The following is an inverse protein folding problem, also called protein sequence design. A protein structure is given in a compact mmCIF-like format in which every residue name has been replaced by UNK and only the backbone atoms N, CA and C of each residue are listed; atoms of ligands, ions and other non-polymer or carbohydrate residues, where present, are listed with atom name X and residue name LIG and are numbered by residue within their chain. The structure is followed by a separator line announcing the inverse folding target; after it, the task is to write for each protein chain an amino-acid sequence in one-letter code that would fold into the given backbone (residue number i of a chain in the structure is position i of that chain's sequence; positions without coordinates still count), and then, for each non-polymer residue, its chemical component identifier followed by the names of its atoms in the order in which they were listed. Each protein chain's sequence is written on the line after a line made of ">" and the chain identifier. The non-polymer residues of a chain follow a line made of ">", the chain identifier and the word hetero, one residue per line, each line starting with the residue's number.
data_IF_565085161488
#
_entry.id   IF_565085161488
#
_cell.length_a   1.000
_cell.length_b   1.000
_cell.length_c   1.000
_cell.angle_alpha   90.00
_cell.angle_beta   90.00
_cell.angle_gamma   90.00
#
_symmetry.space_group_name_H-M   'P 1'
#
loop_
_entity.id
_entity.type
_entity.pdbx_description
1 polymer ?
#
# COMPACT_ATOMS: atom_id res chain seq x y z
N UNK A 1 -28.92 -9.84 4.90
CA UNK A 1 -27.46 -9.83 5.49
C UNK A 1 -25.88 -10.48 4.83
N UNK A 2 -26.31 -12.15 4.69
CA UNK A 2 -25.15 -12.77 4.23
C UNK A 2 -23.90 -12.31 2.98
N UNK A 3 -25.36 -12.09 1.69
CA UNK A 3 -24.65 -11.43 0.50
C UNK A 3 -23.82 -10.01 0.83
N UNK A 4 -24.17 -9.17 1.60
CA UNK A 4 -23.63 -8.10 1.74
C UNK A 4 -22.11 -8.59 2.23
N UNK A 5 -22.29 -9.62 3.08
CA UNK A 5 -20.87 -9.46 3.71
C UNK A 5 -19.73 -10.26 2.92
N UNK A 6 -20.25 -10.64 2.15
CA UNK A 6 -19.50 -11.68 0.88
C UNK A 6 -19.32 -10.70 -0.02
N UNK A 7 -19.85 -9.36 -0.24
CA UNK A 7 -19.14 -9.04 -1.40
C UNK A 7 -18.70 -7.65 -0.96
N UNK A 8 -18.53 -7.75 0.55
CA UNK A 8 -17.60 -6.73 1.54
C UNK A 8 -16.25 -7.80 1.17
N UNK A 9 -16.27 -8.95 1.30
CA UNK A 9 -15.18 -9.34 1.66
C UNK A 9 -14.20 -9.37 0.38
N UNK A 10 -15.47 -9.77 -0.86
CA UNK A 10 -15.08 -10.08 -2.14
C UNK A 10 -14.54 -8.69 -2.55
N UNK A 11 -14.73 -7.54 -1.99
CA UNK A 11 -14.53 -5.86 -2.19
C UNK A 11 -12.93 -5.51 -2.06
N UNK A 12 -12.80 -6.42 -0.81
CA UNK A 12 -11.14 -6.62 -0.01
C UNK A 12 -9.95 -7.28 -0.70
N UNK A 13 -10.46 -8.27 -1.56
CA UNK A 13 -9.43 -8.97 -2.39
C UNK A 13 -8.80 -8.13 -3.35
N UNK A 14 -9.31 -7.28 -3.97
CA UNK A 14 -8.36 -6.04 -4.79
C UNK A 14 -7.14 -5.26 -3.80
N UNK A 15 -7.12 -4.54 -3.51
CA UNK A 15 -5.97 -4.35 -1.92
C UNK A 15 -5.29 -5.56 -1.85
N UNK A 16 -5.56 -6.28 -0.96
CA UNK A 16 -5.31 -7.59 -0.88
C UNK A 16 -3.98 -7.93 -2.15
N UNK A 17 -4.69 -8.28 -3.21
CA UNK A 17 -3.70 -8.66 -3.94
C UNK A 17 -2.10 -8.02 -4.48
N UNK A 18 -2.38 -6.60 -4.41
CA UNK A 18 -1.01 -6.12 -3.72
C UNK A 18 0.30 -6.04 -2.86
N UNK A 19 -0.41 -6.41 -1.94
CA UNK A 19 0.41 -6.87 -0.28
C UNK A 19 1.61 -7.23 -0.82
N UNK A 20 1.44 -8.65 -1.40
CA UNK A 20 2.39 -9.57 -1.30
C UNK A 20 3.31 -8.89 -2.25
N UNK A 21 3.22 -8.34 -3.46
CA UNK A 21 4.40 -7.81 -4.33
C UNK A 21 4.83 -6.79 -3.40
N UNK A 22 4.27 -5.70 -2.80
CA UNK A 22 5.17 -4.56 -1.45
C UNK A 22 5.55 -5.44 -0.49
N UNK A 23 5.38 -6.29 0.15
CA UNK A 23 6.32 -7.13 1.26
C UNK A 23 7.19 -7.26 0.22
N UNK A 24 7.34 -8.15 -0.60
CA UNK A 24 8.50 -8.69 -1.55
C UNK A 24 9.14 -7.11 -1.88
N UNK A 25 8.99 -6.40 -2.37
CA UNK A 25 9.78 -5.04 -2.55
C UNK A 25 10.61 -4.81 -1.30
N UNK A 26 9.66 -4.78 -0.55
CA UNK A 26 10.25 -4.16 1.04
C UNK A 26 11.19 -5.15 1.67
N UNK A 27 10.64 -6.14 1.89
CA UNK A 27 11.41 -7.60 2.30
C UNK A 27 12.90 -7.27 1.57
N UNK A 28 13.05 -7.41 0.30
CA UNK A 28 14.16 -7.96 -0.21
C UNK A 28 14.79 -6.98 -0.47
N UNK A 29 14.26 -5.33 -0.78
CA UNK A 29 15.10 -4.02 -0.84
C UNK A 29 15.70 -4.16 0.57
N UNK A 30 15.21 -4.48 1.62
CA UNK A 30 15.33 -4.13 2.88
C UNK A 30 16.48 -5.01 3.49
N UNK A 31 16.16 -6.36 3.36
CA UNK A 31 17.73 -7.27 3.74
C UNK A 31 18.50 -7.21 2.71
N UNK A 32 18.39 -7.04 1.52
CA UNK A 32 20.04 -6.30 0.61
C UNK A 32 20.67 -5.35 1.23
N UNK A 33 19.87 -4.57 1.53
CA UNK A 33 20.11 -2.95 1.59
C UNK A 33 20.53 -2.63 3.07
N UNK A 34 20.89 -3.60 4.05
CA UNK A 34 20.80 -3.70 5.78
C UNK A 34 22.79 -3.69 5.75
N UNK A 35 22.96 -2.65 6.79
CA UNK A 35 24.72 -2.45 6.84
C UNK A 35 25.39 -3.57 7.40
N UNK A 36 24.24 -4.55 8.09
CA UNK A 36 24.99 -6.09 8.31
C UNK A 36 24.95 -6.91 7.59
N UNK A 37 24.07 -6.98 6.50
CA UNK A 37 24.32 -7.95 4.86
C UNK A 37 25.14 -7.30 4.15
N UNK A 38 25.13 -6.09 4.54
CA UNK A 38 26.68 -5.53 3.44
C UNK A 38 27.97 -6.00 4.18
N UNK A 39 28.29 -5.82 5.27
CA UNK A 39 29.11 -6.29 5.85
C UNK A 39 29.66 -7.59 5.81
N UNK A 40 28.43 -8.33 5.79
CA UNK A 40 28.62 -10.12 5.33
C UNK A 40 29.00 -10.53 3.97
N UNK A 41 28.36 -9.55 3.14
CA UNK A 41 28.38 -10.40 1.95
C UNK A 41 28.74 -8.78 0.75
N UNK A 42 30.63 -8.78 0.95
CA UNK A 42 31.19 -7.67 0.25
C UNK A 42 30.96 -7.36 -1.25
N UNK A 43 30.50 -8.45 -2.16
CA UNK A 43 29.77 -8.08 -3.17
C UNK A 43 28.46 -7.29 -3.41
N UNK A 44 28.16 -7.01 -2.88
CA UNK A 44 27.24 -6.24 -2.22
C UNK A 44 27.37 -4.46 -2.10
N UNK A 45 29.11 -4.40 -1.90
CA UNK A 45 29.28 -3.20 -1.56
C UNK A 45 29.97 -2.34 -2.79
N UNK A 46 28.54 -2.20 -4.05
CA UNK A 46 28.87 -1.08 -5.03
C UNK A 46 27.65 -0.08 -4.93
N UNK A 47 27.91 0.87 -4.70
CA UNK A 47 27.02 1.82 -4.68
C UNK A 47 25.51 1.97 -5.58
N UNK A 48 25.69 1.29 -6.82
CA UNK A 48 24.86 0.99 -7.34
C UNK A 48 23.38 0.46 -7.33
N UNK A 49 24.26 -0.67 -6.77
CA UNK A 49 23.43 -1.86 -6.13
C UNK A 49 22.72 -1.60 -5.07
N UNK A 50 23.24 -0.47 -4.12
CA UNK A 50 22.68 -0.49 -3.06
C UNK A 50 22.02 0.60 -2.95
N UNK A 51 21.67 1.46 -3.91
CA UNK A 51 20.88 2.21 -4.60
C UNK A 51 19.56 1.77 -5.13
N UNK A 52 19.79 0.55 -5.98
CA UNK A 52 18.44 -0.44 -6.18
C UNK A 52 17.79 -0.78 -4.96
N UNK A 53 18.74 -1.20 -4.44
CA UNK A 53 18.33 -1.79 -3.02
C UNK A 53 17.42 -0.74 -2.26
N UNK A 54 17.89 0.51 -1.96
CA UNK A 54 16.87 1.38 -1.34
C UNK A 54 16.20 1.67 -2.12
N UNK A 55 15.69 1.97 -3.40
CA UNK A 55 15.06 2.06 -4.49
C UNK A 55 13.69 1.34 -4.12
N UNK A 56 13.86 -0.09 -4.28
CA UNK A 56 13.52 -1.11 -3.97
C UNK A 56 12.39 -1.48 -2.94
N UNK A 57 13.11 -0.86 -1.71
CA UNK A 57 12.66 -1.04 -0.59
C UNK A 57 11.77 0.58 -0.46
N UNK A 58 11.90 1.10 -0.76
CA UNK A 58 11.42 2.72 -0.21
C UNK A 58 9.60 2.54 -1.56
N UNK A 59 9.86 1.84 -3.05
CA UNK A 59 8.91 1.38 -3.18
C UNK A 59 7.66 0.67 -2.67
N UNK A 60 8.24 -0.39 -1.67
CA UNK A 60 7.47 -1.18 -1.05
C UNK A 60 7.04 -0.54 0.15
N UNK A 61 7.51 0.55 0.70
CA UNK A 61 7.32 1.31 1.66
C UNK A 61 6.28 1.90 1.47
N UNK A 62 5.93 2.81 0.12
CA UNK A 62 5.26 3.86 -0.08
C UNK A 62 3.84 3.35 -0.29
N UNK A 63 3.49 1.78 -0.64
CA UNK A 63 2.36 0.96 -0.74
C UNK A 63 1.60 0.61 0.93
N UNK A 64 3.03 0.18 1.34
CA UNK A 64 2.18 0.26 3.01
C UNK A 64 1.92 1.34 3.76
N UNK A 65 2.83 2.72 3.60
CA UNK A 65 1.93 3.60 4.15
C UNK A 65 0.91 4.09 3.67
N UNK A 66 0.71 4.11 2.20
CA UNK A 66 -0.64 4.73 1.50
C UNK A 66 -2.17 3.27 1.41
N UNK A 67 -1.78 2.21 2.35
CA UNK A 67 -2.54 1.04 2.13
C UNK A 67 -4.05 1.52 2.75
N UNK A 68 -4.24 2.10 3.74
CA UNK A 68 -5.88 3.28 4.23
C UNK A 68 -6.13 3.00 3.24
N UNK A 69 -5.62 4.09 1.85
CA UNK A 69 -5.92 5.28 1.02
C UNK A 69 -6.39 4.02 -0.30
N UNK A 70 -5.31 3.13 -0.40
CA UNK A 70 -5.62 1.98 -1.52
C UNK A 70 -6.89 0.96 -1.05
N UNK A 71 -6.95 0.82 0.20
CA UNK A 71 -8.13 -0.18 0.61
C UNK A 71 -9.08 0.65 0.52
N UNK A 72 -9.61 1.91 0.94
CA UNK A 72 -10.62 3.25 0.56
C UNK A 72 -10.62 3.14 -0.78
N UNK A 73 -10.24 2.83 -2.07
CA UNK A 73 -10.36 2.98 -3.25
C UNK A 73 -10.58 1.69 -3.50
N UNK A 74 -9.75 0.81 -3.24
CA UNK A 74 -10.81 -0.83 -3.75
C UNK A 74 -12.39 -1.30 -3.22
N UNK A 75 -12.51 -0.57 -1.88
CA UNK A 75 -13.21 -1.21 -1.32
C UNK A 75 -14.93 0.02 -2.22
N UNK A 76 -14.44 1.34 -1.85
CA UNK A 76 -15.43 1.83 -3.38
C UNK A 76 -15.40 0.99 -4.11
N UNK A 77 -14.75 0.99 -5.23
CA UNK A 77 -14.94 0.06 -6.50
C UNK A 77 -15.71 -0.95 -6.35
N UNK A 78 -15.35 -1.73 -5.30
CA UNK A 78 -15.72 -3.57 -5.11
C UNK A 78 -17.67 -3.20 -4.81
N UNK A 79 -17.68 -2.47 -3.93
CA UNK A 79 -19.29 -1.99 -3.43
C UNK A 79 -19.85 -1.57 -3.99
N UNK A 80 -19.69 -0.59 -5.67
CA UNK A 80 -20.27 0.16 -6.47
C UNK A 80 -20.68 -1.16 -7.42
N UNK A 81 -22.18 -0.63 -7.37
CA UNK A 81 -23.50 -1.19 -8.37
C UNK A 81 -23.56 -0.78 -10.09
N UNK A 82 -22.63 0.42 -10.22
CA UNK A 82 -22.79 1.31 -11.13
C UNK A 82 -21.58 2.52 -10.79
N UNK A 83 -21.19 2.78 -12.16
CA UNK A 83 -20.01 4.32 -11.57
C UNK A 83 -19.11 4.00 -10.94
N UNK A 84 -18.20 2.57 -11.05
CA UNK A 84 -16.87 2.85 -10.37
C UNK A 84 -16.22 3.78 -10.23
N UNK A 85 -16.24 4.63 -10.87
CA UNK A 85 -15.14 5.70 -11.38
C UNK A 85 -15.44 6.77 -9.87
N UNK A 86 -16.73 6.96 -10.51
CA UNK A 86 -16.87 8.26 -9.33
C UNK A 86 -17.22 7.58 -8.23
N UNK A 87 -17.81 6.41 -7.54
CA UNK A 87 -17.64 5.48 -6.45
C UNK A 87 -16.15 5.76 -6.13
N UNK A 88 -15.14 5.26 -6.84
CA UNK A 88 -13.87 5.62 -6.28
C UNK A 88 -13.51 7.16 -5.63
N UNK A 89 -13.84 7.78 -6.56
CA UNK A 89 -13.24 9.53 -6.42
C UNK A 89 -14.14 9.77 -5.03
N UNK A 90 -15.29 9.65 -5.31
CA UNK A 90 -16.19 9.88 -3.78
C UNK A 90 -15.64 9.57 -2.51
N UNK A 91 -15.13 8.03 -2.63
CA UNK A 91 -14.47 7.58 -2.00
C UNK A 91 -13.30 8.11 -1.16
N UNK A 92 -12.15 8.72 -1.98
CA UNK A 92 -11.35 8.83 -1.72
C UNK A 92 -11.32 10.42 -1.08
N UNK A 93 -12.34 10.80 -1.86
CA UNK A 93 -12.62 12.34 -1.16
C UNK A 93 -13.05 12.44 0.33
N UNK A 94 -13.92 11.40 0.65
CA UNK A 94 -14.45 10.77 1.96
C UNK A 94 -13.48 10.85 2.56
N UNK A 95 -12.40 9.97 2.02
CA UNK A 95 -11.19 9.53 3.19
C UNK A 95 -10.56 10.89 3.74
N UNK A 96 -10.31 12.03 2.87
CA UNK A 96 -9.61 13.20 2.70
C UNK A 96 -9.62 14.14 3.49
N UNK A 97 -10.98 14.41 3.87
CA UNK A 97 -12.32 14.81 4.52
C UNK A 97 -11.81 14.40 5.86
N UNK A 98 -12.38 13.09 5.97
CA UNK A 98 -12.22 12.28 7.27
C UNK A 98 -10.81 13.00 7.87
N UNK A 99 -9.56 12.77 7.13
CA UNK A 99 -7.92 13.03 7.91
C UNK A 99 -8.13 14.48 8.12
N UNK A 100 -8.48 15.38 7.46
CA UNK A 100 -8.35 16.79 7.48
C UNK A 100 -9.50 17.51 8.89
N UNK A 101 -10.45 16.61 8.80
CA UNK A 101 -11.52 16.88 9.86
C UNK A 101 -10.64 16.36 11.37
N UNK A 102 -10.03 15.29 11.23
CA UNK A 102 -8.81 14.24 12.15
C UNK A 102 -8.11 15.41 12.52
N UNK A 103 -7.52 15.37 11.68
CA UNK A 103 -6.15 16.57 12.28
C UNK A 103 -6.81 18.11 12.58
N UNK A 104 -7.64 18.67 12.05
CA UNK A 104 -8.41 19.93 12.57
C UNK A 104 -8.50 19.66 14.01
N UNK A 105 -9.22 18.63 14.34
CA UNK A 105 -10.06 18.66 15.89
C UNK A 105 -8.77 18.00 16.57
N UNK A 106 -7.88 17.42 16.05
CA UNK A 106 -6.84 16.69 17.16
C UNK A 106 -5.07 17.55 17.27
N UNK A 107 -5.34 18.45 16.30
CA UNK A 107 -4.18 19.87 16.25
C UNK A 107 -3.53 18.84 15.00
#
# INVERSE_FOLDING_TARGET
>A
MFKMLQKIGKAFMLPIAILPAAGLLLGIGGALSNPTTVATYPVLNNPVLQGVFTIMSAAGTVVFANLAMLLCVGLCIGLAKRDKGTAALAGVVGFLVMNATITSLLG
#
